data_IF_676601138997
#
_entry.id   IF_676601138997
#
_cell.length_a   1.000
_cell.length_b   1.000
_cell.length_c   1.000
_cell.angle_alpha   90.00
_cell.angle_beta   90.00
_cell.angle_gamma   90.00
#
_symmetry.space_group_name_H-M   'P 1'
#
loop_
_entity.id
_entity.type
_entity.pdbx_description
1 polymer ?
#
# COMPACT_ATOMS: atom_id res chain seq x y z
N UNK A 1 12.98 -17.08 14.00
CA UNK A 1 11.45 -16.42 14.62
C UNK A 1 10.77 -15.81 12.89
N UNK A 2 9.11 -15.65 13.11
CA UNK A 2 8.76 -14.53 12.02
C UNK A 2 8.52 -13.86 12.03
N UNK A 3 8.33 -12.55 11.47
CA UNK A 3 7.87 -11.43 11.28
C UNK A 3 6.46 -11.32 10.68
N UNK A 4 6.06 -10.12 11.36
CA UNK A 4 4.74 -10.07 11.14
C UNK A 4 4.21 -8.69 11.65
N UNK A 5 3.10 -7.94 10.48
CA UNK A 5 2.71 -6.48 10.30
C UNK A 5 1.04 -6.49 10.58
N UNK A 6 0.55 -5.83 11.58
CA UNK A 6 -0.85 -5.44 10.98
C UNK A 6 -1.25 -4.05 10.67
N UNK A 7 -2.52 -3.73 10.06
CA UNK A 7 -2.72 -2.68 9.84
C UNK A 7 -3.92 -2.37 9.49
N UNK A 8 -4.67 -1.27 9.68
CA UNK A 8 -6.31 -1.13 9.73
C UNK A 8 -6.45 -0.23 9.41
N UNK A 9 -5.73 0.40 8.59
CA UNK A 9 -6.06 1.67 7.25
C UNK A 9 -6.98 1.46 6.21
N UNK A 10 -6.94 -0.34 5.74
CA UNK A 10 -7.05 -0.06 4.63
C UNK A 10 -8.68 -0.63 4.24
N UNK A 11 -9.87 0.71 4.99
CA UNK A 11 -11.20 0.33 4.72
C UNK A 11 -11.54 1.42 3.34
N UNK A 12 -10.93 2.16 3.03
CA UNK A 12 -11.14 2.93 2.19
C UNK A 12 -10.26 3.27 0.88
N UNK A 13 -10.77 2.81 0.02
CA UNK A 13 -9.93 2.30 -1.56
C UNK A 13 -9.40 3.72 -1.68
N UNK A 14 -9.76 4.45 -1.57
CA UNK A 14 -8.88 5.81 -2.14
C UNK A 14 -7.60 6.62 -0.88
N UNK A 15 -7.28 5.87 -0.07
CA UNK A 15 -6.15 5.63 0.48
C UNK A 15 -5.08 5.23 -0.04
N UNK A 16 -5.27 4.09 -0.97
CA UNK A 16 -4.02 3.77 -1.87
C UNK A 16 -3.80 4.83 -3.42
N UNK A 17 -4.10 6.35 -3.06
CA UNK A 17 -3.77 7.42 -3.48
C UNK A 17 -2.68 7.90 -3.15
N UNK A 18 -2.99 7.87 -1.84
CA UNK A 18 -1.67 8.42 -0.69
C UNK A 18 -0.19 7.63 -0.91
N UNK A 19 0.92 8.39 -1.54
CA UNK A 19 2.17 7.61 -1.32
C UNK A 19 2.46 7.31 0.02
N UNK A 20 2.60 7.66 0.93
CA UNK A 20 3.21 7.42 2.04
C UNK A 20 1.84 5.91 2.67
N UNK A 21 1.20 6.30 2.48
CA UNK A 21 0.12 4.92 2.59
C UNK A 21 0.36 3.76 1.93
N UNK A 22 0.85 4.01 0.51
CA UNK A 22 1.03 2.40 -0.08
C UNK A 22 3.38 1.90 0.33
N UNK A 23 3.88 3.01 0.69
CA UNK A 23 5.20 2.94 1.46
C UNK A 23 5.22 2.52 2.58
N UNK A 24 4.60 2.54 3.66
CA UNK A 24 4.38 2.13 4.87
C UNK A 24 3.51 0.04 4.64
N UNK A 25 2.82 0.04 3.44
CA UNK A 25 2.49 -1.25 3.76
C UNK A 25 3.62 -1.79 2.54
N UNK A 26 4.16 -1.42 2.17
CA UNK A 26 4.87 -1.88 0.72
C UNK A 26 6.45 -2.44 1.53
N UNK A 27 6.97 -1.07 2.68
CA UNK A 27 8.06 -1.18 4.00
C UNK A 27 7.88 -2.70 4.25
N UNK A 28 6.76 -2.53 5.06
CA UNK A 28 6.23 -4.06 5.99
C UNK A 28 6.35 -5.11 5.13
N UNK A 29 6.11 -5.28 4.07
CA UNK A 29 5.44 -6.64 3.09
C UNK A 29 7.06 -7.01 2.98
N UNK A 30 7.94 -5.77 2.78
CA UNK A 30 9.34 -6.31 2.29
C UNK A 30 9.99 -6.92 3.87
N UNK A 31 9.63 -6.08 4.99
CA UNK A 31 10.63 -6.37 6.10
C UNK A 31 10.31 -7.77 6.41
N UNK A 32 8.87 -8.12 6.01
CA UNK A 32 7.70 -9.47 6.72
C UNK A 32 8.82 -10.88 6.05
N UNK A 33 9.00 -10.18 4.36
CA UNK A 33 9.47 -11.14 3.62
C UNK A 33 11.04 -11.78 4.11
N UNK A 34 11.57 -10.96 5.13
CA UNK A 34 12.91 -10.55 5.41
C UNK A 34 14.17 -10.09 4.30
N UNK A 35 13.47 -9.16 3.28
CA UNK A 35 14.41 -8.76 2.62
C UNK A 35 14.92 -7.01 3.15
N UNK A 36 15.94 -6.33 3.07
CA UNK A 36 16.01 -5.04 3.25
C UNK A 36 14.83 -4.03 2.63
N UNK A 37 14.85 -3.27 3.26
CA UNK A 37 14.00 -2.40 3.21
C UNK A 37 14.70 -0.94 2.56
N UNK A 38 14.52 -0.14 1.27
CA UNK A 38 15.73 0.66 1.40
C UNK A 38 15.37 1.65 2.14
N UNK A 39 16.68 2.55 2.05
CA UNK A 39 17.14 3.99 2.98
C UNK A 39 15.07 5.16 2.66
N UNK A 40 15.12 4.96 1.99
CA UNK A 40 14.19 6.25 0.88
C UNK A 40 12.80 5.58 0.86
N UNK A 41 12.96 3.94 0.93
CA UNK A 41 11.23 3.35 1.50
C UNK A 41 11.07 2.59 0.22
N UNK A 42 10.41 1.41 -0.21
CA UNK A 42 10.00 1.16 -1.26
C UNK A 42 9.62 1.78 -2.14
N UNK A 43 9.84 2.03 -3.58
CA UNK A 43 9.49 2.61 -4.63
C UNK A 43 7.67 1.96 -5.07
N UNK A 44 7.10 2.97 -5.47
CA UNK A 44 6.15 2.77 -6.01
C UNK A 44 5.36 3.88 -7.07
N UNK A 45 4.57 2.98 -8.34
CA UNK A 45 3.86 4.00 -8.84
C UNK A 45 2.97 4.85 -8.37
N UNK A 46 2.71 5.93 -8.94
CA UNK A 46 2.13 7.21 -8.75
C UNK A 46 0.54 6.73 -9.16
N UNK A 47 -0.26 6.80 -8.19
CA UNK A 47 -1.92 6.10 -9.09
C UNK A 47 -2.90 7.52 -9.00
N UNK A 48 -3.32 7.46 -10.21
CA UNK A 48 -4.21 8.53 -10.84
C UNK A 48 -5.36 8.05 -10.27
N UNK A 49 -6.29 8.91 -10.41
CA UNK A 49 -7.66 8.41 -9.94
C UNK A 49 -8.39 7.32 -10.70
N UNK A 50 -8.11 7.31 -12.36
CA UNK A 50 -8.75 6.32 -12.84
C UNK A 50 -8.03 5.28 -12.18
N UNK A 51 -7.20 4.62 -11.85
CA UNK A 51 -6.44 3.48 -11.77
C UNK A 51 -7.21 2.84 -10.09
N UNK A 52 -7.80 4.28 -9.27
CA UNK A 52 -8.44 3.84 -7.98
C UNK A 52 -9.81 3.71 -8.38
N UNK A 53 -10.60 3.80 -9.80
CA UNK A 53 -11.77 3.52 -10.08
C UNK A 53 -11.91 2.35 -10.53
N UNK A 54 -10.87 1.72 -10.79
CA UNK A 54 -10.66 0.22 -11.25
C UNK A 54 -10.86 -0.79 -10.72
N UNK A 55 -11.93 -1.87 -10.46
CA UNK A 55 -12.25 -3.03 -10.23
C UNK A 55 -12.84 -2.59 -8.01
N UNK A 56 -13.55 -1.91 -8.25
CA UNK A 56 -14.68 -1.30 -7.18
C UNK A 56 -16.06 -2.29 -7.23
N UNK A 57 -16.08 -2.95 -6.37
CA UNK A 57 -17.20 -3.67 -6.44
C UNK A 57 -18.59 -2.80 -6.39
N UNK A 58 -18.43 -1.44 -6.14
CA UNK A 58 -19.44 -0.70 -6.27
C UNK A 58 -19.44 0.23 -7.81
N UNK A 59 -20.62 0.73 -8.01
CA UNK A 59 -20.59 2.29 -9.07
C UNK A 59 -20.07 2.96 -8.55
N UNK A 60 -19.55 4.00 -9.13
CA UNK A 60 -18.83 4.99 -8.93
C UNK A 60 -20.17 6.16 -8.83
N UNK A 61 -20.32 6.79 -6.98
CA UNK A 61 -21.23 7.62 -6.94
C UNK A 61 -20.87 8.99 -7.63
#
# INVERSE_FOLDING_TARGET
GGRGFGFTGGHFHRNWGHDDFRKVVLNAITWCAKAEVPAKGVPSDKITDADLDENQDYPKR
#
